data_IF_966565037942
#
_entry.id   IF_966565037942
#
_cell.length_a   1.000
_cell.length_b   1.000
_cell.length_c   1.000
_cell.angle_alpha   90.00
_cell.angle_beta   90.00
_cell.angle_gamma   90.00
#
_symmetry.space_group_name_H-M   'P 1'
#
loop_
_entity.id
_entity.type
_entity.pdbx_description
1 polymer ?
#
# COMPACT_ATOMS: atom_id res chain seq x y z
N UNK A 1 2.55 -106.20 -76.45
CA UNK A 1 2.65 -104.95 -76.39
C UNK A 1 1.53 -104.33 -75.30
N UNK A 2 -0.06 -104.73 -74.98
CA UNK A 2 -0.92 -104.05 -74.73
C UNK A 2 -0.67 -104.28 -72.57
N UNK A 3 -0.32 -105.35 -72.87
CA UNK A 3 -0.37 -105.64 -71.12
C UNK A 3 0.66 -105.16 -70.46
N UNK A 4 1.94 -104.30 -70.93
CA UNK A 4 2.93 -103.65 -70.10
C UNK A 4 2.59 -101.67 -69.99
N UNK A 5 1.60 -101.46 -71.10
CA UNK A 5 1.01 -100.32 -70.81
C UNK A 5 -0.18 -100.19 -70.10
N UNK A 6 -0.73 -101.00 -69.90
CA UNK A 6 -1.90 -100.87 -68.76
C UNK A 6 -1.62 -101.19 -67.80
N UNK A 7 -0.61 -101.90 -67.47
CA UNK A 7 0.11 -101.86 -65.53
C UNK A 7 0.58 -100.42 -65.39
N UNK A 8 1.45 -100.12 -66.16
CA UNK A 8 1.94 -98.30 -66.15
C UNK A 8 1.13 -97.25 -65.77
N UNK A 9 -0.08 -97.82 -66.73
CA UNK A 9 -1.12 -96.60 -66.50
C UNK A 9 -1.66 -96.22 -65.26
N UNK A 10 -1.94 -97.82 -64.46
CA UNK A 10 -2.66 -98.24 -63.76
C UNK A 10 -1.61 -97.67 -62.23
N UNK A 11 -0.17 -97.92 -62.38
CA UNK A 11 1.08 -97.69 -61.03
C UNK A 11 1.20 -95.81 -61.01
N UNK A 12 1.15 -95.56 -62.67
CA UNK A 12 1.48 -94.14 -62.88
C UNK A 12 -0.20 -93.31 -62.27
N UNK A 13 -0.99 -93.69 -62.49
CA UNK A 13 -2.38 -93.09 -61.71
C UNK A 13 -2.62 -93.24 -60.50
N UNK A 14 -1.92 -94.42 -60.11
CA UNK A 14 -2.56 -94.46 -58.24
C UNK A 14 -1.20 -93.57 -58.24
N UNK A 15 -0.39 -93.41 -58.53
CA UNK A 15 0.97 -92.62 -57.77
C UNK A 15 0.84 -91.11 -58.72
N UNK A 16 0.14 -90.77 -59.27
CA UNK A 16 0.35 -89.36 -59.29
C UNK A 16 -1.34 -89.02 -58.40
N UNK A 17 -2.37 -89.93 -58.80
CA UNK A 17 -3.35 -89.46 -57.82
C UNK A 17 -3.57 -89.45 -55.99
N UNK A 18 -2.26 -90.43 -55.81
CA UNK A 18 -1.66 -90.69 -54.57
C UNK A 18 -0.48 -88.94 -54.19
N UNK A 19 0.43 -88.94 -54.91
CA UNK A 19 0.96 -87.77 -54.90
C UNK A 19 -0.09 -86.21 -54.96
N UNK A 20 -0.77 -86.48 -55.34
CA UNK A 20 -1.79 -85.05 -55.53
C UNK A 20 -3.09 -85.49 -54.82
N UNK A 21 -3.32 -86.41 -53.47
CA UNK A 21 -3.77 -86.71 -52.69
C UNK A 21 -3.07 -86.26 -51.49
N UNK A 22 -1.71 -86.94 -51.40
CA UNK A 22 -0.86 -86.16 -50.07
C UNK A 22 -0.36 -84.72 -50.59
N UNK A 23 -0.67 -84.16 -51.43
CA UNK A 23 0.07 -82.56 -51.31
C UNK A 23 -1.31 -81.67 -51.62
N UNK A 24 -2.33 -81.88 -51.89
CA UNK A 24 -3.49 -81.70 -51.45
C UNK A 24 -4.00 -81.36 -49.79
N UNK A 25 -3.95 -82.72 -49.07
CA UNK A 25 -3.85 -83.13 -48.11
C UNK A 25 -2.49 -82.41 -46.63
N UNK A 26 -1.41 -82.72 -47.24
CA UNK A 26 -0.39 -81.22 -46.27
C UNK A 26 -0.06 -79.96 -46.53
N UNK A 27 -0.71 -79.32 -47.74
CA UNK A 27 -1.37 -78.27 -48.16
C UNK A 27 -2.70 -77.47 -47.27
N UNK A 28 -3.55 -78.61 -47.30
CA UNK A 28 -5.22 -78.62 -46.39
C UNK A 28 -4.40 -78.78 -44.41
N UNK A 29 -3.43 -79.46 -44.26
CA UNK A 29 -3.34 -79.81 -42.91
C UNK A 29 -2.15 -78.63 -42.61
N UNK A 30 -1.58 -78.22 -43.07
CA UNK A 30 -0.38 -76.43 -42.85
C UNK A 30 -1.59 -75.75 -42.57
N UNK A 31 -2.83 -75.79 -43.36
CA UNK A 31 -4.15 -74.80 -43.32
C UNK A 31 -4.77 -74.65 -41.76
N UNK A 32 -5.04 -76.27 -41.53
CA UNK A 32 -5.37 -76.02 -40.55
C UNK A 32 -4.40 -76.08 -39.12
N UNK A 33 -3.29 -76.27 -39.48
CA UNK A 33 -2.06 -76.03 -38.18
C UNK A 33 -2.21 -74.12 -38.51
N UNK A 34 -2.30 -73.48 -39.45
CA UNK A 34 -1.73 -72.25 -39.37
C UNK A 34 -3.33 -71.34 -38.57
N UNK A 35 -4.41 -71.70 -38.45
CA UNK A 35 -5.91 -71.47 -38.51
C UNK A 35 -5.49 -71.55 -36.71
N UNK A 36 -4.98 -73.08 -36.47
CA UNK A 36 -4.52 -73.57 -34.77
C UNK A 36 -4.01 -72.57 -34.22
N UNK A 37 -2.62 -71.98 -34.51
CA UNK A 37 -1.84 -70.97 -34.26
C UNK A 37 -2.48 -69.14 -34.06
N UNK A 38 -3.59 -69.49 -34.64
CA UNK A 38 -4.25 -67.91 -34.88
C UNK A 38 -5.33 -67.79 -33.79
N UNK A 39 -5.48 -69.36 -33.37
CA UNK A 39 -6.80 -69.35 -32.57
C UNK A 39 -5.82 -69.04 -30.77
N UNK A 40 -4.68 -69.98 -31.47
CA UNK A 40 -4.28 -69.81 -29.41
C UNK A 40 -3.80 -68.07 -29.52
N UNK A 41 -3.28 -67.33 -30.56
CA UNK A 41 -3.17 -66.26 -30.14
C UNK A 41 -4.64 -65.11 -29.71
N UNK A 42 -5.21 -65.82 -30.40
CA UNK A 42 -6.84 -65.29 -29.74
C UNK A 42 -7.01 -65.42 -28.47
N UNK A 43 -7.18 -66.86 -28.31
CA UNK A 43 -7.37 -67.05 -26.88
C UNK A 43 -5.97 -66.92 -25.65
N UNK A 44 -4.84 -66.55 -25.99
CA UNK A 44 -4.31 -65.54 -25.17
C UNK A 44 -4.63 -64.32 -24.91
N UNK A 45 -5.04 -63.47 -25.80
CA UNK A 45 -6.20 -62.26 -25.82
C UNK A 45 -6.84 -62.35 -25.05
N UNK A 46 -7.95 -63.00 -24.86
CA UNK A 46 -9.10 -62.58 -24.22
C UNK A 46 -9.17 -63.26 -22.65
N UNK A 47 -7.62 -64.37 -22.91
CA UNK A 47 -7.49 -64.25 -21.45
C UNK A 47 -6.61 -63.37 -20.51
N UNK A 48 -6.10 -62.60 -20.92
CA UNK A 48 -5.34 -60.86 -20.73
C UNK A 48 -6.24 -60.21 -21.12
N UNK A 49 -7.34 -60.11 -21.08
CA UNK A 49 -8.76 -59.33 -21.16
C UNK A 49 -8.84 -58.88 -19.19
N UNK A 50 -9.22 -57.49 -19.01
CA UNK A 50 -9.68 -57.44 -17.36
C UNK A 50 -10.52 -58.10 -17.01
N UNK A 51 -12.21 -58.09 -18.66
CA UNK A 51 -12.74 -58.21 -18.35
C UNK A 51 -13.65 -59.94 -18.27
N UNK A 52 -12.32 -60.69 -18.61
CA UNK A 52 -12.90 -62.19 -19.05
C UNK A 52 -13.08 -62.77 -17.15
N UNK A 53 -14.20 -63.31 -17.00
CA UNK A 53 -14.74 -64.10 -16.39
C UNK A 53 -13.86 -64.81 -15.70
N UNK A 54 -13.84 -65.68 -14.47
CA UNK A 54 -12.82 -66.48 -13.83
C UNK A 54 -13.60 -67.99 -15.32
N UNK A 55 -14.72 -68.21 -14.96
CA UNK A 55 -15.20 -69.37 -15.41
C UNK A 55 -14.37 -69.46 -16.89
N UNK A 56 -14.67 -68.78 -17.77
CA UNK A 56 -14.59 -68.29 -18.88
C UNK A 56 -12.67 -68.27 -18.92
N UNK A 57 -11.94 -67.74 -18.05
CA UNK A 57 -10.94 -67.79 -18.15
C UNK A 57 -10.16 -69.24 -17.77
N UNK A 58 -10.60 -70.10 -17.15
CA UNK A 58 -10.37 -71.16 -17.21
C UNK A 58 -10.69 -72.09 -17.86
N UNK A 59 -11.76 -71.88 -18.72
CA UNK A 59 -11.96 -72.90 -19.92
C UNK A 59 -11.47 -72.50 -21.21
N UNK A 60 -10.67 -71.02 -21.46
CA UNK A 60 -9.89 -70.87 -22.24
C UNK A 60 -8.36 -70.95 -22.05
N UNK A 61 -7.89 -71.35 -20.75
CA UNK A 61 -6.78 -72.04 -20.58
C UNK A 61 -6.38 -73.37 -20.88
N UNK A 62 -7.67 -74.30 -20.90
CA UNK A 62 -8.25 -75.76 -20.90
C UNK A 62 -8.11 -75.74 -22.63
N UNK A 63 -9.06 -74.77 -23.27
CA UNK A 63 -8.88 -74.97 -24.51
C UNK A 63 -7.55 -74.82 -25.09
N UNK A 64 -6.72 -73.88 -24.47
CA UNK A 64 -4.97 -73.97 -24.84
C UNK A 64 -4.13 -74.98 -24.79
N UNK A 65 -4.25 -75.45 -23.53
CA UNK A 65 -3.74 -77.32 -23.25
C UNK A 65 -4.03 -78.14 -24.05
N UNK A 66 -5.67 -78.62 -24.74
CA UNK A 66 -5.81 -79.17 -26.04
C UNK A 66 -5.54 -78.59 -27.14
N UNK A 67 -5.35 -77.38 -27.67
CA UNK A 67 -4.50 -76.68 -28.89
C UNK A 67 -3.02 -77.78 -28.60
N UNK A 68 -2.84 -77.30 -27.60
CA UNK A 68 -1.27 -77.86 -27.74
C UNK A 68 -0.74 -79.13 -27.46
N UNK A 69 -1.80 -80.02 -27.28
CA UNK A 69 -1.67 -81.50 -26.72
C UNK A 69 -2.25 -81.97 -28.79
N UNK A 70 -2.74 -82.01 -28.77
CA UNK A 70 -4.10 -81.95 -30.23
C UNK A 70 -2.77 -82.14 -31.32
N UNK A 71 -1.93 -81.51 -31.37
CA UNK A 71 -0.83 -80.92 -32.53
C UNK A 71 -0.32 -82.00 -33.40
N UNK A 72 -0.23 -83.10 -32.84
CA UNK A 72 0.64 -84.34 -32.60
C UNK A 72 0.05 -85.81 -32.39
N UNK A 73 -1.71 -85.33 -32.32
CA UNK A 73 -2.55 -86.56 -32.05
C UNK A 73 -3.62 -86.97 -32.96
N UNK A 74 -4.28 -85.58 -33.24
CA UNK A 74 -5.87 -85.29 -34.13
C UNK A 74 -5.53 -85.65 -35.13
N UNK A 75 -6.66 -86.55 -36.21
CA UNK A 75 -7.13 -85.93 -37.23
C UNK A 75 -7.32 -84.60 -37.83
N UNK A 76 -6.83 -84.37 -39.36
CA UNK A 76 -7.90 -82.77 -39.81
C UNK A 76 -8.83 -82.72 -39.75
N UNK A 77 -10.24 -83.67 -39.84
CA UNK A 77 -11.43 -83.24 -39.27
C UNK A 77 -11.57 -83.11 -37.68
N UNK A 78 -11.27 -83.74 -37.02
CA UNK A 78 -10.87 -83.88 -35.33
C UNK A 78 -10.42 -82.48 -35.09
N UNK A 79 -9.26 -81.67 -35.26
CA UNK A 79 -8.96 -80.87 -35.62
C UNK A 79 -9.96 -79.24 -35.95
N UNK A 80 -10.59 -79.66 -37.08
CA UNK A 80 -11.39 -78.82 -37.68
C UNK A 80 -12.48 -78.99 -36.75
N UNK A 81 -12.93 -79.77 -36.17
CA UNK A 81 -13.71 -79.73 -35.36
C UNK A 81 -14.09 -79.38 -33.96
N UNK A 82 -13.09 -79.49 -33.23
CA UNK A 82 -12.63 -78.62 -32.27
C UNK A 82 -12.36 -77.26 -32.33
N UNK A 83 -11.25 -76.39 -33.66
CA UNK A 83 -11.70 -75.31 -34.11
C UNK A 83 -12.86 -75.04 -34.26
N UNK A 84 -13.68 -75.48 -34.22
CA UNK A 84 -14.93 -74.69 -34.58
C UNK A 84 -16.10 -74.63 -32.99
N UNK A 85 -15.62 -75.90 -32.35
CA UNK A 85 -16.34 -75.32 -30.98
C UNK A 85 -15.56 -74.65 -30.10
N UNK A 86 -14.63 -74.01 -30.38
CA UNK A 86 -13.56 -72.91 -29.72
C UNK A 86 -13.80 -71.99 -30.44
N UNK A 87 -14.47 -71.51 -31.56
CA UNK A 87 -14.24 -70.58 -32.59
C UNK A 87 -15.96 -69.97 -32.19
N UNK A 88 -16.55 -70.59 -31.94
CA UNK A 88 -18.07 -70.58 -31.05
C UNK A 88 -17.91 -70.37 -29.55
N UNK A 89 -17.18 -70.93 -28.65
CA UNK A 89 -17.01 -70.31 -27.60
C UNK A 89 -16.57 -69.14 -27.32
N UNK A 90 -15.30 -68.73 -28.59
CA UNK A 90 -14.94 -67.71 -28.04
C UNK A 90 -15.66 -66.53 -28.84
N UNK A 91 -16.47 -66.78 -29.52
CA UNK A 91 -18.01 -65.78 -29.94
C UNK A 91 -18.53 -65.07 -28.46
N UNK A 92 -19.24 -66.40 -27.84
CA UNK A 92 -19.75 -66.44 -26.51
C UNK A 92 -18.62 -65.41 -25.25
N UNK A 93 -17.74 -65.52 -25.49
CA UNK A 93 -16.88 -65.08 -24.95
C UNK A 93 -16.46 -63.51 -24.77
N UNK A 94 -16.68 -63.23 -25.88
CA UNK A 94 -16.55 -62.03 -26.57
C UNK A 94 -17.52 -60.85 -26.15
N UNK A 95 -19.15 -61.50 -26.63
CA UNK A 95 -19.96 -60.97 -26.29
C UNK A 95 -20.01 -60.60 -24.30
N UNK A 96 -19.49 -61.97 -23.57
CA UNK A 96 -19.73 -61.57 -22.16
C UNK A 96 -18.26 -60.44 -21.74
N UNK A 97 -17.49 -60.37 -22.58
CA UNK A 97 -16.27 -59.33 -22.10
C UNK A 97 -16.87 -58.19 -22.57
N UNK A 98 -17.71 -58.22 -24.00
CA UNK A 98 -17.84 -56.54 -24.29
C UNK A 98 -19.40 -56.25 -23.27
N UNK A 99 -20.07 -57.28 -22.66
CA UNK A 99 -21.17 -57.15 -22.12
C UNK A 99 -20.69 -56.53 -20.59
N UNK A 100 -19.91 -57.34 -19.70
CA UNK A 100 -18.81 -56.88 -18.79
C UNK A 100 -17.86 -55.46 -18.77
N UNK A 101 -17.16 -55.33 -19.65
CA UNK A 101 -16.86 -54.02 -19.73
C UNK A 101 -17.86 -52.70 -20.06
N UNK A 102 -18.89 -52.80 -20.71
CA UNK A 102 -19.95 -51.96 -20.97
C UNK A 102 -20.66 -51.93 -19.38
N UNK A 103 -20.75 -52.59 -18.52
CA UNK A 103 -20.98 -52.63 -17.11
C UNK A 103 -20.07 -52.08 -16.02
N UNK A 104 -19.19 -52.06 -16.43
CA UNK A 104 -17.86 -51.27 -15.92
C UNK A 104 -17.86 -50.08 -16.40
N UNK A 105 -17.71 -49.46 -17.31
CA UNK A 105 -17.76 -48.39 -17.94
C UNK A 105 -18.93 -47.44 -17.88
N UNK A 106 -20.09 -48.07 -17.66
CA UNK A 106 -20.83 -47.38 -16.96
C UNK A 106 -20.87 -47.29 -15.51
N UNK A 107 -20.79 -48.15 -14.84
CA UNK A 107 -20.77 -47.48 -13.41
C UNK A 107 -19.47 -46.83 -12.79
N UNK A 108 -18.10 -46.45 -13.70
CA UNK A 108 -17.07 -45.70 -13.95
C UNK A 108 -17.37 -44.33 -14.04
N UNK A 109 -18.26 -44.31 -15.24
CA UNK A 109 -19.00 -43.30 -15.53
C UNK A 109 -19.75 -42.69 -14.70
N UNK A 110 -20.46 -43.51 -14.10
CA UNK A 110 -21.34 -42.45 -12.73
C UNK A 110 -20.70 -41.86 -11.26
N UNK A 111 -19.36 -42.73 -10.95
CA UNK A 111 -18.46 -42.28 -10.46
C UNK A 111 -18.06 -40.56 -10.92
N UNK A 112 -17.41 -40.92 -11.86
CA UNK A 112 -16.67 -39.22 -12.98
C UNK A 112 -17.90 -38.08 -12.86
N UNK A 113 -19.44 -38.89 -13.05
CA UNK A 113 -20.24 -37.42 -13.03
C UNK A 113 -20.29 -36.99 -11.64
N UNK A 114 -19.99 -37.82 -10.73
CA UNK A 114 -19.98 -37.36 -9.18
C UNK A 114 -18.77 -36.30 -8.73
N UNK A 115 -17.40 -37.02 -9.53
CA UNK A 115 -16.07 -36.37 -9.31
C UNK A 115 -15.92 -35.14 -9.92
N UNK A 116 -17.01 -34.81 -11.11
CA UNK A 116 -17.31 -33.71 -12.37
C UNK A 116 -17.77 -32.55 -11.17
N UNK A 117 -18.78 -33.18 -10.92
CA UNK A 117 -19.71 -32.46 -10.11
C UNK A 117 -19.30 -31.46 -8.96
N UNK A 118 -18.55 -32.26 -7.95
CA UNK A 118 -17.27 -31.28 -6.80
C UNK A 118 -16.16 -30.64 -7.63
N UNK A 119 -15.61 -30.75 -8.95
CA UNK A 119 -14.79 -29.98 -9.62
C UNK A 119 -15.68 -28.73 -9.68
N UNK A 120 -17.26 -29.02 -10.20
CA UNK A 120 -17.78 -27.73 -10.63
C UNK A 120 -17.90 -26.65 -9.54
N UNK A 121 -17.78 -27.49 -7.84
CA UNK A 121 -18.67 -26.54 -6.96
C UNK A 121 -17.28 -25.75 -6.30
N UNK A 122 -15.76 -26.55 -6.82
CA UNK A 122 -14.90 -25.81 -6.89
C UNK A 122 -14.87 -24.32 -7.38
N UNK A 123 -15.12 -25.03 -9.17
CA UNK A 123 -15.14 -23.89 -9.97
C UNK A 123 -15.47 -22.45 -9.46
N UNK A 124 -16.72 -22.71 -8.66
CA UNK A 124 -17.18 -21.56 -8.28
C UNK A 124 -16.88 -20.92 -6.76
N UNK A 125 -15.54 -21.64 -6.23
CA UNK A 125 -15.49 -20.79 -5.30
C UNK A 125 -14.31 -19.14 -5.44
N UNK A 126 -14.35 -18.75 -4.64
CA UNK A 126 -13.46 -17.25 -5.05
C UNK A 126 -12.01 -17.53 -5.62
N UNK A 127 -11.09 -16.70 -6.04
CA UNK A 127 -10.15 -17.01 -6.42
C UNK A 127 -9.42 -18.35 -7.54
N UNK A 128 -10.64 -18.70 -8.10
CA UNK A 128 -10.20 -19.21 -9.67
C UNK A 128 -10.04 -18.92 -10.79
N UNK A 129 -9.28 -19.11 -11.56
CA UNK A 129 -8.52 -18.48 -12.92
C UNK A 129 -9.44 -18.77 -14.08
N UNK A 130 -9.62 -18.13 -14.79
CA UNK A 130 -10.62 -17.99 -15.87
C UNK A 130 -10.27 -19.07 -16.47
N UNK A 131 -8.57 -19.35 -16.51
CA UNK A 131 -8.29 -20.18 -18.23
C UNK A 131 -8.65 -21.98 -17.59
N UNK A 132 -8.88 -22.13 -15.83
CA UNK A 132 -9.28 -22.64 -15.77
C UNK A 132 -11.34 -23.55 -15.57
N UNK A 133 -11.66 -22.24 -15.57
CA UNK A 133 -13.18 -22.06 -16.00
C UNK A 133 -13.32 -22.29 -17.28
N UNK A 134 -12.87 -22.14 -18.38
CA UNK A 134 -13.13 -22.72 -19.65
C UNK A 134 -12.44 -24.14 -19.83
N UNK A 135 -11.46 -24.65 -18.75
CA UNK A 135 -10.98 -26.23 -19.38
C UNK A 135 -12.52 -26.58 -18.22
N UNK A 136 -13.11 -26.50 -17.21
CA UNK A 136 -14.61 -27.15 -16.68
C UNK A 136 -15.55 -27.15 -17.85
N UNK A 137 -15.49 -26.17 -18.51
CA UNK A 137 -16.66 -26.28 -19.64
C UNK A 137 -16.44 -27.03 -20.64
N UNK A 138 -15.14 -27.48 -21.22
CA UNK A 138 -14.58 -28.08 -21.66
C UNK A 138 -14.82 -29.74 -21.59
N UNK A 139 -14.29 -29.60 -20.15
CA UNK A 139 -14.52 -31.33 -19.75
C UNK A 139 -16.51 -31.35 -19.31
N UNK A 140 -17.18 -30.58 -19.20
CA UNK A 140 -18.53 -30.71 -18.98
C UNK A 140 -19.36 -31.06 -20.52
N UNK A 141 -18.77 -30.66 -21.47
CA UNK A 141 -18.70 -30.79 -22.94
C UNK A 141 -18.81 -32.43 -23.03
N UNK A 142 -16.94 -32.87 -22.89
CA UNK A 142 -17.23 -34.13 -22.51
C UNK A 142 -17.57 -35.20 -22.21
N UNK A 143 -18.29 -34.85 -20.61
CA UNK A 143 -18.92 -35.59 -19.69
C UNK A 143 -20.36 -36.10 -20.50
N UNK A 144 -20.68 -35.01 -21.49
CA UNK A 144 -22.28 -35.05 -21.75
C UNK A 144 -22.02 -36.28 -23.60
N UNK A 145 -20.94 -36.37 -23.70
CA UNK A 145 -20.73 -36.96 -25.25
C UNK A 145 -20.22 -38.46 -24.40
N UNK A 146 -20.15 -38.46 -23.02
CA UNK A 146 -19.73 -40.05 -22.67
C UNK A 146 -21.01 -40.62 -21.86
N UNK A 147 -22.48 -40.02 -21.81
CA UNK A 147 -23.39 -40.45 -21.32
C UNK A 147 -23.86 -41.93 -20.98
N UNK A 148 -23.42 -42.76 -22.51
CA UNK A 148 -23.88 -44.42 -22.29
C UNK A 148 -22.19 -45.08 -22.72
N UNK A 149 -21.35 -45.10 -22.37
CA UNK A 149 -19.87 -45.56 -22.75
C UNK A 149 -20.06 -47.28 -23.08
N UNK A 150 -19.22 -47.47 -23.94
CA UNK A 150 -19.28 -48.86 -24.08
C UNK A 150 -18.24 -49.76 -23.84
N UNK A 151 -17.35 -48.49 -23.76
CA UNK A 151 -15.76 -48.73 -23.70
C UNK A 151 -15.13 -48.26 -21.96
N UNK A 152 -14.48 -48.86 -21.53
CA UNK A 152 -13.90 -47.92 -20.15
C UNK A 152 -12.92 -47.16 -20.45
N UNK A 153 -12.16 -47.43 -21.62
CA UNK A 153 -10.99 -46.44 -21.88
C UNK A 153 -11.05 -45.28 -21.80
N UNK A 154 -12.22 -44.31 -22.97
CA UNK A 154 -12.67 -43.09 -23.00
C UNK A 154 -13.20 -42.72 -21.33
N UNK A 155 -13.35 -43.31 -20.88
CA UNK A 155 -14.53 -42.88 -19.28
C UNK A 155 -13.27 -42.86 -18.52
N UNK A 156 -12.36 -43.54 -18.48
CA UNK A 156 -10.41 -43.68 -17.37
C UNK A 156 -10.01 -42.22 -17.94
N UNK A 157 -9.88 -42.12 -19.23
CA UNK A 157 -9.24 -41.22 -19.68
C UNK A 157 -9.61 -39.56 -19.35
N UNK A 158 -11.09 -39.52 -18.98
CA UNK A 158 -11.46 -38.01 -19.03
C UNK A 158 -11.29 -38.09 -17.04
N UNK A 159 -11.65 -39.46 -16.33
CA UNK A 159 -11.15 -38.90 -15.05
C UNK A 159 -10.08 -38.68 -14.48
N UNK A 160 -8.83 -39.09 -15.43
CA UNK A 160 -7.35 -38.21 -15.15
C UNK A 160 -7.66 -37.06 -15.55
N UNK A 161 -8.24 -36.06 -16.48
CA UNK A 161 -8.39 -35.00 -17.06
C UNK A 161 -8.88 -34.38 -15.85
N UNK A 162 -9.67 -34.63 -15.24
CA UNK A 162 -11.01 -33.84 -14.35
C UNK A 162 -9.66 -34.30 -13.22
N UNK A 163 -9.42 -35.04 -12.53
CA UNK A 163 -8.41 -34.89 -11.48
C UNK A 163 -6.92 -34.05 -11.58
N UNK A 164 -6.67 -33.89 -12.66
CA UNK A 164 -5.42 -33.50 -13.25
C UNK A 164 -5.79 -31.78 -12.98
N UNK A 165 -6.89 -31.29 -13.69
CA UNK A 165 -7.15 -30.08 -13.30
C UNK A 165 -8.22 -29.69 -12.54
N UNK A 166 -8.43 -30.65 -11.58
CA UNK A 166 -8.67 -30.28 -9.99
C UNK A 166 -7.69 -29.99 -8.91
N UNK A 167 -6.44 -30.79 -9.00
CA UNK A 167 -4.73 -30.62 -8.81
C UNK A 167 -4.19 -29.42 -9.45
N UNK A 168 -4.55 -28.79 -10.36
CA UNK A 168 -4.44 -27.56 -10.75
C UNK A 168 -4.99 -26.13 -10.43
N UNK A 169 -6.19 -26.08 -10.16
CA UNK A 169 -7.01 -25.56 -10.00
C UNK A 169 -6.62 -25.37 -8.16
N UNK A 170 -6.90 -26.03 -7.39
CA UNK A 170 -6.65 -25.64 -5.85
C UNK A 170 -4.82 -25.52 -6.37
N UNK A 171 -3.72 -25.66 -6.93
CA UNK A 171 -2.58 -25.19 -6.59
C UNK A 171 -2.98 -23.45 -7.58
N UNK A 172 -3.59 -23.35 -8.32
CA UNK A 172 -3.91 -22.07 -8.79
C UNK A 172 -4.75 -21.15 -7.34
N UNK A 173 -5.77 -21.46 -7.47
CA UNK A 173 -5.98 -20.90 -5.85
C UNK A 173 -5.34 -20.51 -4.65
N UNK A 174 -4.70 -21.41 -4.15
CA UNK A 174 -3.54 -21.19 -3.43
C UNK A 174 -2.67 -20.39 -3.62
N UNK A 175 -2.06 -19.69 -5.10
CA UNK A 175 -1.12 -18.67 -5.37
C UNK A 175 -2.09 -17.39 -5.39
N UNK A 176 -2.99 -17.79 -5.86
CA UNK A 176 -3.91 -16.32 -6.43
C UNK A 176 -4.04 -15.92 -4.42
N UNK A 177 -4.54 -16.61 -3.41
CA UNK A 177 -5.17 -16.62 -2.17
C UNK A 177 -3.85 -15.95 -1.38
N UNK A 178 -2.74 -16.61 -1.84
CA UNK A 178 -1.51 -16.45 -1.35
C UNK A 178 -0.73 -14.28 -1.86
N UNK A 179 -0.73 -14.22 -3.19
CA UNK A 179 -0.89 -12.83 -3.57
C UNK A 179 -2.11 -11.76 -2.92
N UNK A 180 -3.25 -12.21 -3.36
CA UNK A 180 -4.29 -10.89 -2.91
C UNK A 180 -4.11 -11.05 -1.41
N UNK A 181 -3.40 -12.06 -0.84
CA UNK A 181 -2.94 -11.40 1.00
C UNK A 181 -2.10 -10.77 0.86
N UNK A 182 -1.23 -11.02 0.16
CA UNK A 182 0.41 -9.87 0.36
C UNK A 182 -0.06 -8.57 -0.05
N UNK A 183 -1.65 -8.21 -1.57
CA UNK A 183 -1.72 -7.20 -2.09
C UNK A 183 -2.23 -6.35 -1.30
N UNK A 184 -3.15 -7.38 -0.24
CA UNK A 184 -3.66 -6.29 1.07
C UNK A 184 -2.99 -6.02 2.09
N UNK A 185 -1.87 -6.54 2.35
CA UNK A 185 -0.74 -6.43 3.05
C UNK A 185 0.01 -4.89 2.40
N UNK A 186 0.36 -5.04 1.00
CA UNK A 186 0.76 -3.69 0.51
C UNK A 186 -0.05 -2.41 0.66
N UNK A 187 -1.78 -2.44 0.39
CA UNK A 187 -2.29 -2.02 0.39
C UNK A 187 -2.34 -0.65 1.53
N UNK A 188 -2.25 -2.03 2.88
CA UNK A 188 -2.28 -1.28 4.31
C UNK A 188 -1.06 -0.38 4.11
N UNK A 189 -0.20 -0.50 4.21
CA UNK A 189 0.87 0.27 3.95
C UNK A 189 1.11 1.39 3.18
N UNK A 190 0.21 1.50 2.15
CA UNK A 190 -0.36 2.45 1.02
C UNK A 190 -1.14 3.51 2.00
N UNK A 191 -2.10 2.46 2.63
CA UNK A 191 -3.25 3.73 3.58
C UNK A 191 -2.60 3.82 4.55
N UNK A 192 -1.57 3.57 5.83
CA UNK A 192 -0.47 4.13 6.37
C UNK A 192 0.44 5.11 5.76
N UNK A 193 0.74 5.08 4.30
CA UNK A 193 1.77 6.22 3.86
C UNK A 193 0.64 7.40 3.57
N UNK A 194 -0.40 7.19 2.99
CA UNK A 194 -1.00 8.14 2.24
C UNK A 194 -1.85 9.30 3.94
N UNK A 195 -1.80 8.88 4.87
CA UNK A 195 -1.93 9.81 6.34
C UNK A 195 -1.03 10.27 6.68
N UNK A 196 0.23 10.14 6.36
CA UNK A 196 1.56 10.89 6.77
C UNK A 196 1.74 12.06 6.35
N UNK A 197 1.87 13.38 7.53
CA UNK A 197 2.10 14.11 7.30
C UNK A 197 3.49 14.72 6.24
N UNK A 198 4.10 14.22 6.30
CA UNK A 198 5.50 13.63 5.24
C UNK A 198 5.36 13.52 3.96
N UNK A 199 4.57 13.04 3.91
CA UNK A 199 3.86 12.66 2.41
C UNK A 199 3.46 13.22 1.20
N UNK A 200 3.95 13.43 -0.13
CA UNK A 200 3.23 15.06 -0.93
C UNK A 200 1.50 14.55 -1.42
N UNK A 201 1.19 15.30 -1.55
CA UNK A 201 -0.36 15.38 -1.76
C UNK A 201 -0.29 14.84 -2.97
N UNK A 202 0.24 14.51 -4.02
CA UNK A 202 0.67 13.70 -4.96
C UNK A 202 0.91 12.48 -4.87
N UNK A 203 1.60 12.04 -3.93
CA UNK A 203 2.34 10.69 -4.03
C UNK A 203 0.86 10.46 -2.96
N UNK A 204 0.34 10.84 -2.18
CA UNK A 204 -0.70 10.57 -1.36
C UNK A 204 -1.96 10.46 -2.48
N UNK A 205 -2.25 11.40 -3.92
CA UNK A 205 -3.79 10.88 -4.86
C UNK A 205 -2.95 9.55 -5.31
N UNK A 206 -1.94 9.54 -5.60
CA UNK A 206 -1.41 8.07 -6.34
C UNK A 206 -1.56 6.90 -5.54
N UNK A 207 -0.64 7.21 -4.28
CA UNK A 207 -1.39 5.87 -3.21
C UNK A 207 -2.98 5.44 -3.49
N UNK A 208 -3.86 6.46 -3.24
CA UNK A 208 -5.50 6.18 -3.41
C UNK A 208 -5.92 5.71 -4.14
N UNK A 209 -5.17 6.14 -5.97
CA UNK A 209 -5.58 5.54 -7.04
C UNK A 209 -5.22 3.78 -7.14
N UNK A 210 -3.95 3.69 -6.82
CA UNK A 210 -3.61 2.46 -6.36
C UNK A 210 -4.29 1.17 -5.63
N UNK A 211 -4.69 2.02 -4.77
CA UNK A 211 -5.48 1.20 -3.33
C UNK A 211 -7.04 1.04 -3.95
N UNK A 212 -7.74 1.73 -4.32
CA UNK A 212 -8.46 1.64 -5.45
C UNK A 212 -9.03 0.65 -6.30
N UNK A 213 -7.47 0.76 -7.09
CA UNK A 213 -7.21 -0.38 -7.96
C UNK A 213 -6.97 -1.80 -7.57
N UNK A 214 -5.87 -1.96 -6.22
CA UNK A 214 -5.98 -3.49 -5.11
C UNK A 214 -6.94 -4.16 -5.28
N UNK A 215 -7.96 -3.10 -4.40
CA UNK A 215 -9.31 -3.60 -3.80
C UNK A 215 -10.19 -4.42 -5.08
N UNK A 216 -9.98 -3.94 -6.23
CA UNK A 216 -10.68 -4.89 -7.29
C UNK A 216 -10.31 -6.53 -7.27
N UNK A 217 -9.20 -6.75 -6.74
CA UNK A 217 -9.22 -8.02 -6.33
C UNK A 217 -9.29 -9.14 -5.32
N UNK A 218 -9.53 -7.91 -4.00
CA UNK A 218 -9.77 -8.70 -2.55
C UNK A 218 -10.71 -9.83 -2.50
N UNK A 219 -11.78 -9.85 -3.14
CA UNK A 219 -12.87 -10.83 -3.09
C UNK A 219 -12.72 -11.74 -4.18
N UNK A 220 -12.39 -11.31 -5.32
CA UNK A 220 -12.48 -12.40 -6.76
C UNK A 220 -11.38 -12.38 -7.29
N UNK A 221 -10.56 -12.42 -7.57
CA UNK A 221 -9.25 -12.43 -8.15
C UNK A 221 -9.33 -13.47 -8.95
N UNK A 222 -9.45 -13.86 -10.25
CA UNK A 222 -9.37 -14.94 -11.39
C UNK A 222 -8.20 -14.84 -12.60
N UNK A 223 -7.29 -13.67 -12.27
CA UNK A 223 -5.65 -13.66 -13.19
C UNK A 223 -4.34 -13.46 -12.35
N UNK A 224 -3.69 -14.56 -12.02
CA UNK A 224 -2.69 -14.88 -11.09
C UNK A 224 -1.20 -13.33 -12.09
N UNK A 225 -1.38 -13.07 -12.96
CA UNK A 225 0.01 -12.18 -13.66
C UNK A 225 -0.87 -11.07 -13.22
N UNK A 226 -1.75 -10.80 -13.40
CA UNK A 226 -3.07 -9.59 -12.96
C UNK A 226 -2.50 -9.07 -11.62
N UNK A 227 -2.90 -9.69 -10.94
CA UNK A 227 -2.46 -9.91 -9.32
C UNK A 227 -1.30 -9.37 -9.06
N UNK A 228 -0.23 -10.36 -9.78
CA UNK A 228 1.38 -9.85 -9.29
C UNK A 228 1.74 -9.01 -9.36
N UNK A 229 1.34 -8.31 -10.77
CA UNK A 229 1.51 -7.21 -11.68
C UNK A 229 1.38 -5.98 -10.59
N UNK A 230 0.33 -6.15 -10.09
CA UNK A 230 -0.54 -4.98 -9.68
C UNK A 230 0.37 -5.30 -8.14
N UNK A 231 0.77 -6.50 -7.47
CA UNK A 231 1.38 -6.00 -6.23
C UNK A 231 2.63 -5.52 -6.06
N UNK A 232 3.61 -6.24 -7.45
CA UNK A 232 4.81 -5.49 -7.48
C UNK A 232 4.53 -4.33 -7.81
N UNK A 233 4.17 -3.89 -8.65
CA UNK A 233 3.74 -2.09 -8.87
C UNK A 233 3.09 -1.10 -7.50
N UNK A 234 2.40 -1.66 -6.83
CA UNK A 234 2.04 -1.24 -5.44
C UNK A 234 3.41 -1.20 -4.23
N UNK A 235 3.95 -2.31 -3.86
CA UNK A 235 5.14 -2.64 -3.43
C UNK A 235 6.24 -2.00 -4.01
N UNK A 236 6.81 -1.35 -4.74
CA UNK A 236 7.49 -0.32 -5.66
C UNK A 236 7.51 0.88 -5.13
N UNK A 237 5.93 1.33 -5.57
CA UNK A 237 5.49 2.64 -5.17
C UNK A 237 5.58 3.06 -4.14
N UNK A 238 5.23 1.86 -2.71
CA UNK A 238 4.92 2.08 -1.66
C UNK A 238 6.36 2.26 -0.99
N UNK A 239 7.66 1.40 -1.82
CA UNK A 239 9.08 1.74 -1.22
C UNK A 239 9.49 3.07 -1.50
N UNK A 240 9.02 3.52 -2.50
CA UNK A 240 9.46 4.77 -3.48
C UNK A 240 9.23 6.49 -2.44
N UNK A 241 7.63 6.00 -2.22
CA UNK A 241 6.68 6.78 -0.74
C UNK A 241 7.67 6.67 0.10
N UNK A 242 8.06 5.69 1.04
CA UNK A 242 8.26 5.69 2.06
C UNK A 242 10.35 6.09 2.35
N UNK A 243 10.98 6.17 0.68
CA UNK A 243 12.22 6.39 1.29
C UNK A 243 12.01 7.82 1.14
N UNK A 244 11.22 8.57 0.15
CA UNK A 244 10.89 10.35 -0.16
C UNK A 244 10.68 10.77 1.18
N UNK A 245 9.66 9.84 2.18
CA UNK A 245 8.71 10.76 3.71
C UNK A 245 10.20 10.79 4.08
N UNK A 246 10.89 9.66 4.11
CA UNK A 246 11.97 9.34 5.55
C UNK A 246 13.00 10.53 4.97
N UNK A 247 12.93 10.92 3.99
CA UNK A 247 14.48 11.97 3.62
C UNK A 247 13.98 13.46 3.94
N UNK A 248 12.64 13.24 3.72
CA UNK A 248 11.65 15.01 4.29
C UNK A 248 11.47 14.82 5.46
N UNK A 249 11.37 13.68 6.05
CA UNK A 249 11.40 13.70 8.03
C UNK A 249 12.75 13.77 8.45
N UNK A 250 13.90 13.64 8.13
CA UNK A 250 15.16 13.53 8.62
C UNK A 250 15.14 14.91 7.89
N UNK A 251 15.40 15.55 7.29
CA UNK A 251 15.86 16.85 7.25
C UNK A 251 15.24 18.48 7.20
N UNK A 252 13.67 17.82 7.68
CA UNK A 252 12.21 18.75 8.38
C UNK A 252 12.92 18.68 9.56
N UNK A 253 13.00 17.82 10.62
CA UNK A 253 13.41 17.60 11.70
C UNK A 253 14.76 18.73 12.22
N UNK A 254 16.28 18.39 11.48
CA UNK A 254 16.74 19.40 11.42
C UNK A 254 17.11 21.10 11.75
N UNK A 255 16.20 21.40 11.21
CA UNK A 255 15.74 22.61 10.60
C UNK A 255 14.20 23.30 11.36
N UNK A 256 13.45 22.44 12.35
CA UNK A 256 12.06 22.49 12.67
C UNK A 256 12.20 23.37 13.88
N UNK A 257 12.69 23.13 14.82
CA UNK A 257 12.82 24.10 15.90
C UNK A 257 13.68 25.28 15.47
N UNK A 258 14.53 25.31 15.23
CA UNK A 258 15.08 26.84 14.67
C UNK A 258 14.69 27.81 13.81
N UNK A 259 14.04 27.19 12.33
CA UNK A 259 12.98 27.74 12.02
C UNK A 259 11.65 28.34 12.60
N UNK A 260 10.75 27.38 13.96
CA UNK A 260 10.13 28.17 14.86
C UNK A 260 10.47 29.08 15.31
N UNK A 261 11.81 29.01 16.29
CA UNK A 261 12.06 30.21 16.80
C UNK A 261 12.53 31.51 16.10
N UNK A 262 12.93 31.37 15.08
CA UNK A 262 13.18 32.21 13.50
C UNK A 262 12.06 33.45 13.38
N UNK A 263 10.54 32.47 12.81
CA UNK A 263 9.48 32.65 12.70
C UNK A 263 9.40 33.74 13.83
N UNK A 264 9.46 33.07 15.90
CA UNK A 264 8.73 33.79 16.42
C UNK A 264 9.42 35.37 16.91
N UNK A 265 11.02 35.20 16.71
CA UNK A 265 12.21 36.14 16.46
C UNK A 265 11.56 37.04 15.47
N UNK A 266 11.03 37.06 14.07
CA UNK A 266 10.70 38.14 13.39
C UNK A 266 9.40 38.44 13.12
N UNK A 267 8.07 37.96 14.10
CA UNK A 267 7.19 38.64 14.25
C UNK A 267 7.28 39.29 15.20
N UNK A 268 7.98 38.97 16.62
CA UNK A 268 8.41 40.32 17.13
C UNK A 268 9.10 41.17 16.38
N UNK A 269 10.05 41.32 15.95
CA UNK A 269 10.86 42.25 14.89
C UNK A 269 9.88 43.33 13.98
N UNK A 270 9.28 42.44 13.59
CA UNK A 270 7.82 43.09 12.69
C UNK A 270 6.86 44.34 13.57
N UNK A 271 6.82 43.97 14.62
CA UNK A 271 5.93 44.70 15.86
C UNK A 271 6.58 45.63 16.57
N UNK A 272 7.57 45.37 17.13
CA UNK A 272 8.45 46.16 18.15
C UNK A 272 9.86 47.07 17.12
N UNK A 273 9.68 46.20 15.98
CA UNK A 273 11.35 47.21 15.62
C UNK A 273 11.41 48.15 14.71
N UNK A 274 12.25 49.15 14.76
CA UNK A 274 12.26 50.56 14.16
C UNK A 274 12.77 49.84 12.63
N UNK A 275 11.70 49.15 11.88
CA UNK A 275 11.48 48.94 10.73
C UNK A 275 10.93 49.69 9.50
N UNK A 276 11.46 50.24 8.04
CA UNK A 276 10.91 51.00 7.46
C UNK A 276 9.99 49.87 6.29
N UNK A 277 8.97 50.86 5.48
CA UNK A 277 7.65 49.89 5.06
C UNK A 277 8.12 48.70 4.30
N UNK A 278 9.21 48.63 3.19
CA UNK A 278 9.86 47.69 2.40
C UNK A 278 10.41 46.45 3.14
N UNK A 279 11.33 46.85 4.55
CA UNK A 279 12.24 45.78 5.38
C UNK A 279 10.84 45.22 6.02
N UNK A 280 9.91 45.77 6.53
CA UNK A 280 8.71 45.15 6.79
C UNK A 280 8.10 43.93 6.07
N UNK A 281 7.69 44.55 4.84
CA UNK A 281 7.29 43.56 3.57
C UNK A 281 8.57 42.37 3.30
N UNK A 282 9.49 42.35 2.87
CA UNK A 282 10.95 41.84 3.22
C UNK A 282 10.60 40.94 4.14
N UNK A 283 10.35 40.99 5.33
CA UNK A 283 10.61 40.34 6.29
C UNK A 283 9.39 39.28 6.59
N UNK A 284 8.26 40.37 5.93
CA UNK A 284 6.86 38.89 6.16
C UNK A 284 6.83 38.15 5.17
N UNK A 285 7.26 38.73 3.62
CA UNK A 285 7.59 37.60 2.73
C UNK A 285 8.39 36.46 3.00
N UNK A 286 9.85 36.67 3.59
CA UNK A 286 10.58 35.57 4.18
C UNK A 286 10.10 34.58 5.18
N UNK A 287 8.97 35.15 6.15
CA UNK A 287 8.55 34.67 7.26
C UNK A 287 7.23 33.93 7.11
N UNK A 288 6.58 34.32 6.07
CA UNK A 288 5.38 33.94 5.30
C UNK A 288 6.09 32.26 4.72
N UNK A 289 7.17 31.99 3.82
CA UNK A 289 7.95 31.08 2.71
C UNK A 289 8.22 29.85 4.36
N UNK A 290 8.80 30.32 5.51
CA UNK A 290 9.15 29.37 6.53
C UNK A 290 7.90 29.20 7.07
N UNK A 291 7.30 29.78 7.05
CA UNK A 291 5.70 29.24 7.94
C UNK A 291 5.24 28.07 6.93
N UNK A 292 5.31 28.89 5.40
CA UNK A 292 4.56 27.44 4.80
C UNK A 292 5.32 26.61 4.42
N UNK A 293 6.92 26.11 4.68
CA UNK A 293 7.66 25.10 4.43
C UNK A 293 7.30 24.64 5.69
N UNK A 294 7.38 25.07 7.19
CA UNK A 294 7.06 24.61 8.38
C UNK A 294 5.66 23.88 8.19
N UNK A 295 4.29 24.51 7.28
CA UNK A 295 3.45 23.91 7.48
C UNK A 295 2.93 22.50 5.86
N UNK A 296 4.22 22.32 5.89
CA UNK A 296 4.41 21.26 4.64
C UNK A 296 3.94 21.62 3.33
N UNK A 297 3.28 22.99 3.33
CA UNK A 297 2.46 23.43 2.05
C UNK A 297 3.55 23.26 0.68
N UNK A 298 2.85 22.51 -0.03
CA UNK A 298 3.66 22.07 -1.14
C UNK A 298 5.59 22.16 -1.00
N UNK A 299 5.22 20.92 -0.30
CA UNK A 299 6.90 21.34 0.46
C UNK A 299 8.07 20.19 -0.55
N UNK A 300 8.87 20.57 -1.12
CA UNK A 300 9.82 19.65 -1.70
C UNK A 300 11.22 19.48 -0.64
N UNK A 301 11.96 18.15 -1.45
CA UNK A 301 12.93 18.00 0.42
C UNK A 301 14.04 19.13 -0.07
N UNK A 302 14.49 19.92 1.22
CA UNK A 302 15.51 20.96 1.21
C UNK A 302 15.01 22.30 1.67
N UNK A 303 13.23 22.52 1.55
CA UNK A 303 12.58 23.93 1.13
C UNK A 303 12.80 24.35 2.87
N UNK A 304 12.67 23.53 4.03
CA UNK A 304 12.87 23.92 5.07
C UNK A 304 13.93 24.92 5.66
N UNK A 305 15.16 23.71 5.33
CA UNK A 305 16.76 24.38 5.09
C UNK A 305 16.84 25.95 4.20
N UNK A 306 16.61 25.66 3.34
CA UNK A 306 16.80 26.64 2.23
C UNK A 306 15.95 28.18 2.73
N UNK A 307 14.46 27.90 3.27
CA UNK A 307 14.15 28.99 3.51
C UNK A 307 14.42 29.48 5.04
N UNK A 308 14.78 28.56 6.15
CA UNK A 308 15.01 29.36 7.15
C UNK A 308 16.38 29.69 6.97
N UNK A 309 17.55 29.48 5.82
CA UNK A 309 18.85 30.04 5.69
C UNK A 309 18.60 31.76 5.01
N UNK A 310 17.84 31.67 4.20
CA UNK A 310 17.59 33.01 3.87
C UNK A 310 16.75 33.83 4.53
N UNK A 311 15.73 33.38 5.29
CA UNK A 311 14.98 33.86 6.46
C UNK A 311 15.64 34.87 7.49
N UNK A 312 17.15 33.70 7.94
CA UNK A 312 18.09 34.28 8.61
C UNK A 312 18.59 35.16 7.99
N UNK A 313 19.39 35.23 7.37
CA UNK A 313 20.00 36.72 6.72
C UNK A 313 19.17 37.38 7.03
N UNK A 314 18.21 37.65 6.24
CA UNK A 314 17.05 38.93 6.29
C UNK A 314 17.17 39.30 7.64
N UNK A 315 16.85 38.29 8.77
CA UNK A 315 16.16 38.61 10.19
C UNK A 315 17.64 39.33 10.55
N UNK A 316 18.78 38.82 10.60
CA UNK A 316 19.91 39.19 10.63
C UNK A 316 20.57 40.65 10.46
N UNK A 317 20.38 40.62 8.88
CA UNK A 317 20.13 42.10 8.50
C UNK A 317 19.86 43.29 9.30
N UNK A 318 17.90 42.93 8.78
CA UNK A 318 17.19 43.97 9.80
C UNK A 318 17.18 44.59 11.09
N UNK A 319 17.77 43.08 11.47
CA UNK A 319 17.48 43.60 13.30
C UNK A 319 18.87 44.24 13.11
N UNK A 320 20.00 43.71 12.95
CA UNK A 320 20.59 45.21 13.60
C UNK A 320 20.87 46.64 13.07
N UNK A 321 20.11 47.06 11.47
CA UNK A 321 19.65 47.88 10.94
C UNK A 321 18.82 48.81 12.06
N UNK A 322 17.71 48.12 12.60
CA UNK A 322 16.33 48.68 13.99
C UNK A 322 17.17 49.27 15.44
N UNK A 323 18.18 48.20 15.52
CA UNK A 323 18.76 48.10 16.51
C UNK A 323 19.63 49.76 16.41
N UNK A 324 20.38 49.51 15.09
CA UNK A 324 21.24 50.78 15.02
C UNK A 324 20.45 52.54 14.68
N UNK A 325 19.15 52.36 13.81
CA UNK A 325 18.12 53.35 14.02
C UNK A 325 17.64 53.50 15.65
N UNK A 326 17.46 52.74 16.30
CA UNK A 326 16.84 52.89 17.64
C UNK A 326 17.53 53.31 18.54
N UNK A 327 19.02 53.24 18.43
CA UNK A 327 20.40 53.51 18.90
C UNK A 327 20.65 55.24 18.73
N UNK A 328 20.82 55.42 17.10
CA UNK A 328 20.58 57.07 16.32
C UNK A 328 19.36 57.50 17.05
N UNK A 329 18.32 57.38 17.41
CA UNK A 329 17.46 58.00 18.34
C UNK A 329 17.62 57.89 19.17
N UNK A 330 18.00 57.23 20.14
CA UNK A 330 18.04 57.43 21.54
C UNK A 330 19.58 58.39 21.67
N UNK A 331 20.33 58.25 20.60
CA UNK A 331 21.41 59.32 21.02
C UNK A 331 20.88 61.27 20.83
N UNK A 332 19.91 61.03 19.42
CA UNK A 332 19.86 61.85 18.90
C UNK A 332 18.69 62.31 20.51
N UNK A 333 17.42 61.82 20.73
CA UNK A 333 16.29 62.25 21.60
C UNK A 333 17.57 62.96 23.31
N UNK A 334 18.71 62.08 23.63
CA UNK A 334 19.34 62.64 24.59
C UNK A 334 20.31 63.73 24.06
N UNK A 335 20.79 63.89 23.17
CA UNK A 335 21.45 65.22 22.54
C UNK A 335 20.50 66.51 22.81
N UNK A 336 19.25 66.41 22.37
CA UNK A 336 18.04 67.28 22.31
C UNK A 336 17.27 67.92 23.90
N UNK A 337 17.87 66.45 24.26
CA UNK A 337 17.43 66.62 25.83
C UNK A 337 18.73 67.97 26.49
N UNK A 338 19.80 67.63 25.83
CA UNK A 338 20.76 68.14 26.80
C UNK A 338 20.96 69.61 26.35
N UNK A 339 20.39 70.19 24.48
CA UNK A 339 20.44 71.20 24.41
C UNK A 339 19.43 71.97 25.08
N UNK A 340 17.62 71.65 25.00
CA UNK A 340 16.92 71.88 26.10
C UNK A 340 17.14 72.46 27.30
N UNK A 341 17.75 71.61 27.69
CA UNK A 341 19.02 71.86 29.45
C UNK A 341 19.97 73.13 29.20
N UNK A 342 20.69 73.24 28.22
CA UNK A 342 21.33 74.23 27.56
C UNK A 342 20.96 75.53 27.17
N UNK A 343 19.29 75.77 26.83
CA UNK A 343 18.76 76.73 26.24
C UNK A 343 18.10 77.05 27.55
N UNK A 344 17.49 76.06 28.39
CA UNK A 344 16.84 76.82 29.72
C UNK A 344 17.64 77.36 30.42
N UNK A 345 18.70 77.17 30.72
CA UNK A 345 20.49 78.08 31.49
C UNK A 345 20.62 79.20 30.58
N UNK A 346 20.57 79.23 29.14
CA UNK A 346 20.83 80.73 28.46
C UNK A 346 19.67 81.12 28.38
N UNK A 347 18.28 81.45 29.03
CA UNK A 347 17.22 82.17 28.96
C UNK A 347 17.33 82.93 30.57
N UNK A 348 18.17 82.69 31.39
CA UNK A 348 18.64 82.84 32.40
C UNK A 348 19.08 84.30 32.52
N UNK A 349 19.70 84.05 31.93
CA UNK A 349 21.45 85.24 31.44
C UNK A 349 20.67 86.53 30.97
N UNK A 350 19.90 86.45 29.76
CA UNK A 350 19.44 87.73 28.99
C UNK A 350 18.59 88.50 29.48
N UNK A 351 18.06 88.44 30.45
CA UNK A 351 16.58 89.28 31.29
C UNK A 351 17.31 89.89 32.06
N UNK A 352 19.24 90.09 32.65
CA UNK A 352 19.94 90.62 33.42
C UNK A 352 19.96 92.33 33.23
N UNK A 353 19.93 92.86 31.88
CA UNK A 353 19.95 93.98 31.62
C UNK A 353 18.60 95.31 31.45
N UNK A 354 18.51 95.92 32.44
CA UNK A 354 17.80 96.99 31.92
C UNK A 354 16.39 97.17 32.76
N UNK A 355 16.68 97.25 34.17
CA UNK A 355 15.93 98.75 34.61
C UNK A 355 16.64 99.17 35.85
N UNK A 356 16.84 100.09 36.40
CA UNK A 356 17.55 101.32 36.99
C UNK A 356 16.91 101.23 38.42
N UNK A 357 17.37 101.75 39.62
CA UNK A 357 17.08 102.44 40.72
C UNK A 357 15.53 102.61 40.97
N UNK A 358 15.37 101.31 42.08
CA UNK A 358 15.00 102.09 43.51
C UNK A 358 14.89 100.78 44.90
N UNK A 359 15.31 101.17 45.96
CA UNK A 359 15.91 100.64 47.45
C UNK A 359 14.53 99.33 47.53
N UNK A 360 15.18 98.56 48.36
CA UNK A 360 15.09 98.31 49.57
C UNK A 360 15.07 96.90 49.60
N UNK A 361 15.91 96.27 50.51
CA UNK A 361 15.97 95.04 51.64
C UNK A 361 15.22 94.15 51.76
N UNK A 362 15.27 92.87 51.13
CA UNK A 362 13.94 91.86 51.67
C UNK A 362 15.19 90.84 52.19
N UNK A 363 15.18 90.97 53.89
CA UNK A 363 15.47 90.13 54.68
C UNK A 363 15.79 88.98 54.67
N UNK A 364 16.89 88.48 55.39
CA UNK A 364 17.35 86.97 55.50
C UNK A 364 16.03 86.71 56.25
N UNK A 365 15.91 85.26 56.17
CA UNK A 365 14.73 84.82 56.51
C UNK A 365 15.85 83.64 58.14
N UNK A 366 15.21 84.60 59.70
CA UNK A 366 16.06 83.34 60.30
C UNK A 366 15.46 82.35 60.73
N UNK A 367 16.56 81.21 60.45
CA UNK A 367 16.53 79.87 61.10
C UNK A 367 16.35 79.47 62.46
N UNK A 368 15.31 79.88 62.99
CA UNK A 368 15.15 79.61 64.77
C UNK A 368 14.14 78.91 64.42
N UNK A 369 14.24 77.47 65.19
CA UNK A 369 12.74 77.18 65.74
C UNK A 369 11.69 77.57 66.14
N UNK A 370 11.05 78.03 65.78
CA UNK A 370 9.76 79.05 65.87
C UNK A 370 9.21 78.81 64.84
N UNK A 371 7.49 79.91 64.89
CA UNK A 371 6.79 80.15 64.27
C UNK A 371 7.26 81.37 63.59
N UNK A 372 7.38 81.55 61.94
CA UNK A 372 7.83 82.42 61.45
C UNK A 372 6.51 83.42 60.86
N UNK A 373 6.71 84.15 60.82
CA UNK A 373 5.74 85.60 59.51
C UNK A 373 6.52 86.21 58.20
N UNK A 374 5.74 86.11 57.60
CA UNK A 374 6.28 86.60 56.30
C UNK A 374 6.34 88.44 56.93
N UNK A 375 7.22 88.91 56.28
CA UNK A 375 6.96 90.35 56.28
C UNK A 375 5.69 91.32 56.34
N UNK A 376 5.50 92.58 57.03
CA UNK A 376 4.33 93.27 56.23
C UNK A 376 3.66 93.09 55.18
N UNK A 377 2.48 92.86 54.90
CA UNK A 377 2.02 93.03 53.40
C UNK A 377 2.60 91.88 52.54
N UNK A 378 2.91 90.22 52.86
CA UNK A 378 3.00 89.47 52.04
C UNK A 378 2.30 88.12 53.47
N UNK A 379 1.99 86.85 52.12
CA UNK A 379 1.62 86.00 52.81
C UNK A 379 2.35 84.86 52.47
N UNK A 380 2.49 83.48 53.20
CA UNK A 380 3.25 82.21 52.64
C UNK A 380 2.00 81.45 51.90
N UNK A 381 2.44 81.10 50.93
CA UNK A 381 1.62 80.49 49.97
C UNK A 381 1.79 78.79 50.20
N UNK A 382 1.17 77.73 50.24
CA UNK A 382 1.32 76.20 49.64
C UNK A 382 1.10 76.13 48.82
N UNK A 383 2.19 75.74 47.87
CA UNK A 383 1.77 75.97 46.42
C UNK A 383 0.80 74.35 45.96
N UNK A 384 1.40 73.84 46.55
CA UNK A 384 0.34 72.21 46.49
C UNK A 384 -0.82 72.11 46.84
N UNK A 385 -1.37 72.99 47.58
CA UNK A 385 -2.34 73.32 47.99
C UNK A 385 -3.40 74.45 47.93
N UNK A 386 -2.99 75.20 47.63
CA UNK A 386 -3.22 76.44 47.14
C UNK A 386 -3.85 77.57 48.10
N UNK A 387 -3.23 76.89 48.75
CA UNK A 387 -3.62 77.78 50.77
C UNK A 387 -3.08 79.04 51.05
N UNK A 388 -3.46 79.76 51.67
CA UNK A 388 -2.35 80.98 52.22
C UNK A 388 -2.47 81.02 53.47
N UNK A 389 -1.34 81.35 54.27
CA UNK A 389 -1.17 81.42 55.40
C UNK A 389 -0.42 82.77 55.84
N UNK A 390 -0.73 83.11 57.13
CA UNK A 390 0.11 84.52 57.91
C UNK A 390 0.80 84.34 58.38
N UNK A 391 1.13 83.08 58.76
CA UNK A 391 2.74 82.30 59.75
C UNK A 391 2.53 80.62 59.44
N UNK A 392 3.82 80.40 59.40
CA UNK A 392 4.29 78.99 59.28
C UNK A 392 5.58 78.55 60.02
N UNK A 393 5.65 77.07 60.74
CA UNK A 393 6.76 76.84 61.22
C UNK A 393 7.65 76.35 60.95
N UNK A 394 7.52 76.15 59.17
CA UNK A 394 8.83 75.48 58.72
C UNK A 394 8.84 76.60 57.40
N UNK A 395 9.19 77.70 57.20
CA UNK A 395 8.74 78.54 55.88
C UNK A 395 9.73 77.97 54.58
N UNK A 396 10.46 77.15 54.68
CA UNK A 396 11.01 76.94 53.45
C UNK A 396 10.15 75.87 52.50
N UNK A 397 9.27 75.88 52.86
CA UNK A 397 8.04 74.35 52.03
C UNK A 397 6.99 75.92 51.51
N UNK A 398 7.06 77.26 51.51
CA UNK A 398 5.88 78.01 51.26
C UNK A 398 6.92 79.05 50.20
N UNK A 399 6.09 79.40 49.48
CA UNK A 399 6.55 80.62 48.63
C UNK A 399 6.08 81.98 49.87
N UNK A 400 6.62 82.76 49.80
CA UNK A 400 6.50 84.18 50.36
C UNK A 400 5.56 85.05 49.06
N UNK A 401 4.44 85.58 48.85
CA UNK A 401 3.95 86.46 47.65
C UNK A 401 2.99 87.47 48.28
N UNK A 402 2.57 88.35 47.88
CA UNK A 402 1.94 89.94 48.22
C UNK A 402 1.00 89.32 48.86
N UNK A 403 0.31 90.13 49.70
CA UNK A 403 -1.15 89.91 50.33
C UNK A 403 -1.86 89.76 49.29
N UNK A 404 -1.70 90.73 48.32
CA UNK A 404 -2.56 91.10 47.03
C UNK A 404 -2.73 89.98 46.46
N UNK A 405 -1.68 89.31 45.35
CA UNK A 405 -1.77 87.77 45.08
C UNK A 405 -2.46 86.89 45.92
N UNK A 406 -2.37 87.41 47.03
CA UNK A 406 -2.49 86.13 48.21
C UNK A 406 -4.31 86.14 48.20
N UNK A 407 -5.03 86.89 47.80
CA UNK A 407 -6.38 86.90 47.78
C UNK A 407 -6.80 86.24 46.51
N UNK A 408 -6.15 85.70 45.61
CA UNK A 408 -6.38 84.70 44.81
C UNK A 408 -6.63 83.17 45.04
N UNK A 409 -6.23 82.75 46.18
CA UNK A 409 -5.68 81.93 46.82
C UNK A 409 -6.86 81.88 48.55
N UNK A 410 -7.81 80.49 48.52
CA UNK A 410 -7.87 80.37 49.86
C UNK A 410 -7.31 80.42 51.11
N UNK A 411 -7.76 80.94 51.80
CA UNK A 411 -7.32 81.14 53.37
C UNK A 411 -7.52 79.92 54.35
N UNK A 412 -5.96 79.40 54.46
CA UNK A 412 -5.54 78.24 55.39
C UNK A 412 -6.08 78.13 56.69
N UNK A 413 -6.90 77.66 57.65
CA UNK A 413 -6.87 77.36 59.07
C UNK A 413 -5.55 78.11 59.52
N UNK A 414 -6.13 79.39 60.37
CA UNK A 414 -5.23 80.36 60.46
C UNK A 414 -4.16 80.22 61.68
N UNK A 415 -2.86 79.13 60.77
CA UNK A 415 -1.40 78.80 61.08
C UNK A 415 -1.03 77.43 60.23
N UNK A 416 -0.45 77.38 59.25
CA UNK A 416 0.15 76.73 58.62
C UNK A 416 0.15 75.36 58.63
N UNK A 417 0.41 74.75 60.03
CA UNK A 417 0.38 73.35 60.75
C UNK A 417 -0.89 72.92 61.83
N UNK A 418 -1.53 73.47 62.22
CA UNK A 418 -2.91 73.22 62.65
C UNK A 418 -3.51 72.06 62.20
N UNK A 419 -3.29 70.94 61.93
CA UNK A 419 -3.78 69.42 62.31
C UNK A 419 -2.71 68.36 61.72
N UNK A 420 -1.96 67.77 62.94
CA UNK A 420 -1.43 66.28 63.02
C UNK A 420 -2.55 65.43 63.75
N UNK A 421 -3.10 64.39 62.81
CA UNK A 421 -3.53 63.36 62.64
C UNK A 421 -3.12 62.77 61.34
#
# INVERSE_FOLDING_TARGET
MKLRKDIVGIILSFSLVGAVATGVDAASYKGVMERQSKQEIRIQKKIASEFVSKDDQQRLEQDLTEIKDSKNKKTRRQLDEMMSKEDSFLVEVDERIEKKETEVAQNEQTKLASQFKKLEEVSQEKYIVETDLLKVKDLDNELKELQTPKKVKPVRSLATKIENLSEQMKGNQTVLTGLVNDLKKENSVSEKLEKNRFVSEQDKKTLATKQTENIKFFDNANNIETVKECKEASQAFNKEVETKKSEIEKEFSASEEKAKKLVTSSDKLLLEGNLEADEKKKLENQSKKTKDALALTKYETGDLTKYYGEHQETYDDLSKKSEDRKKETEHKAKEDEKKREVTEVETIKDDSEVISDNEQAGGVIPTGGGWNRPPDGYVFLKVDSGLTYRQVKNPTHYLIISEVDGQKFEPGHGNGSAKQR
#
